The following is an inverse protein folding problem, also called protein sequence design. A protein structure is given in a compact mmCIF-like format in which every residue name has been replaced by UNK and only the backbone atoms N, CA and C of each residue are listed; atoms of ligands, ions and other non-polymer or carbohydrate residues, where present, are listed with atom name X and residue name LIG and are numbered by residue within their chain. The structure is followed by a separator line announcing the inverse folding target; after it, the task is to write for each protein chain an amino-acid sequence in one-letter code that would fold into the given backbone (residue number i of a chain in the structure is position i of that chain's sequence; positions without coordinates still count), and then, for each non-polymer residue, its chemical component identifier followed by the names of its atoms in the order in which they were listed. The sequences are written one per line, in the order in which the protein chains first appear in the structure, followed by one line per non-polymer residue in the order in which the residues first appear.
data_IF_380766296655
#
_entry.id   IF_380766296655
#
_cell.length_a   1.000
_cell.length_b   1.000
_cell.length_c   1.000
_cell.angle_alpha   90.00
_cell.angle_beta   90.00
_cell.angle_gamma   90.00
#
_symmetry.space_group_name_H-M   'P 1'
#
loop_
_entity.id
_entity.type
_entity.pdbx_description
1 polymer ?
#
# COMPACT_ATOMS: atom_id res chain seq x y z
N UNK A 1 -8.61 30.30 5.40
CA UNK A 1 -9.11 28.86 4.38
C UNK A 1 -10.15 28.31 5.20
N UNK A 2 -10.67 27.57 4.08
CA UNK A 2 -12.07 26.94 4.54
C UNK A 2 -11.61 25.43 3.61
N UNK A 3 -11.43 24.28 4.39
CA UNK A 3 -11.88 22.94 3.65
C UNK A 3 -12.29 22.47 3.80
N UNK A 4 -12.74 21.76 2.66
CA UNK A 4 -14.18 21.12 2.72
C UNK A 4 -13.58 19.67 2.81
N UNK A 5 -14.58 19.19 3.75
CA UNK A 5 -14.79 18.02 4.35
C UNK A 5 -15.22 16.78 3.06
N UNK A 6 -14.99 16.28 2.31
CA UNK A 6 -15.82 15.69 1.41
C UNK A 6 -15.50 14.46 1.41
N UNK A 7 -17.14 13.71 1.41
CA UNK A 7 -16.91 12.06 2.11
C UNK A 7 -16.45 10.98 0.90
N UNK A 8 -16.45 11.69 -0.49
CA UNK A 8 -15.98 10.91 -1.39
C UNK A 8 -14.64 11.21 -1.41
N UNK A 9 -13.75 12.78 -0.41
CA UNK A 9 -12.41 12.37 -0.83
C UNK A 9 -11.95 11.50 0.39
N UNK A 10 -12.47 11.37 1.63
CA UNK A 10 -12.29 10.50 2.83
C UNK A 10 -12.01 8.90 2.03
N UNK A 11 -13.36 8.39 1.76
CA UNK A 11 -13.38 7.24 0.68
C UNK A 11 -11.96 7.05 -0.11
N UNK A 12 -12.04 8.39 -0.67
CA UNK A 12 -10.50 8.22 -1.64
C UNK A 12 -9.40 7.56 -0.58
N UNK A 13 -9.43 8.15 0.37
CA UNK A 13 -7.82 8.43 1.00
C UNK A 13 -7.78 6.51 1.52
N UNK A 14 -8.85 6.34 1.52
CA UNK A 14 -9.16 5.08 2.57
C UNK A 14 -8.97 3.92 1.36
N UNK A 15 -9.27 4.29 0.19
CA UNK A 15 -8.87 2.98 -0.70
C UNK A 15 -7.37 3.60 -1.54
N UNK A 16 -6.82 4.67 -1.37
CA UNK A 16 -5.41 4.73 -2.05
C UNK A 16 -4.79 4.00 -0.93
N UNK A 17 -4.93 3.81 0.88
CA UNK A 17 -4.21 3.40 1.92
C UNK A 17 -4.26 1.69 1.26
N UNK A 18 -5.31 1.07 1.02
CA UNK A 18 -5.38 -0.04 0.83
C UNK A 18 -4.96 -0.64 -0.20
N UNK A 19 -4.94 0.54 -1.78
CA UNK A 19 -4.03 0.05 -2.94
C UNK A 19 -2.39 -0.39 -2.77
N UNK A 20 -1.97 0.90 -1.93
CA UNK A 20 -0.42 0.86 -1.21
C UNK A 20 -0.23 -0.22 -1.14
N UNK A 21 -1.00 -0.74 0.24
CA UNK A 21 -0.69 -2.20 0.77
C UNK A 21 -0.49 -3.65 -0.20
N UNK A 22 -1.98 -3.47 -0.58
CA UNK A 22 -2.25 -4.42 -1.66
C UNK A 22 -0.89 -4.18 -2.66
N UNK A 23 -0.36 -3.21 -2.96
CA UNK A 23 0.33 -3.43 -4.35
C UNK A 23 1.60 -4.08 -3.77
N UNK A 24 2.01 -3.36 -2.20
CA UNK A 24 3.51 -4.14 -1.97
C UNK A 24 3.08 -5.56 -1.94
N UNK A 25 2.07 -6.26 -1.39
CA UNK A 25 2.03 -7.61 -0.80
C UNK A 25 2.04 -8.13 -2.51
N UNK A 26 1.25 -7.75 -3.35
CA UNK A 26 1.38 -8.52 -4.51
C UNK A 26 2.74 -8.45 -5.46
N UNK A 27 3.87 -7.55 -5.40
CA UNK A 27 5.02 -7.29 -5.62
C UNK A 27 5.50 -8.43 -4.98
N UNK A 28 5.01 -8.25 -3.33
CA UNK A 28 6.30 -9.58 -3.08
C UNK A 28 6.01 -10.71 -3.29
N UNK A 29 4.67 -10.93 -3.40
CA UNK A 29 4.38 -12.37 -3.73
C UNK A 29 4.57 -12.84 -5.67
N UNK A 30 4.66 -11.97 -5.78
CA UNK A 30 5.08 -12.02 -7.68
C UNK A 30 6.82 -12.43 -7.18
N UNK A 31 7.17 -11.80 -6.77
CA UNK A 31 8.57 -12.10 -6.64
C UNK A 31 9.11 -13.18 -6.05
N UNK A 32 8.66 -13.69 -4.73
CA UNK A 32 8.53 -15.25 -4.72
C UNK A 32 8.47 -15.93 -5.71
N UNK A 33 7.06 -15.82 -6.35
CA UNK A 33 6.50 -17.06 -7.26
C UNK A 33 7.62 -17.29 -8.43
N UNK A 34 8.35 -16.09 -9.24
CA UNK A 34 9.55 -16.04 -9.90
C UNK A 34 11.06 -16.46 -9.10
N UNK A 35 10.68 -16.35 -7.83
CA UNK A 35 11.87 -17.01 -7.10
C UNK A 35 11.96 -18.98 -7.00
N UNK A 36 10.69 -19.07 -6.82
CA UNK A 36 10.34 -20.61 -6.37
C UNK A 36 10.38 -21.01 -7.93
N UNK A 37 9.74 -20.30 -9.10
CA UNK A 37 9.65 -21.36 -10.41
C UNK A 37 11.41 -21.58 -11.06
N UNK A 38 12.36 -19.92 -10.83
CA UNK A 38 13.64 -20.39 -11.05
C UNK A 38 14.72 -21.75 -10.32
N UNK A 39 14.03 -21.57 -9.12
CA UNK A 39 14.54 -22.86 -8.27
C UNK A 39 14.30 -23.74 -9.23
N UNK A 40 13.13 -24.06 -9.23
CA UNK A 40 12.31 -25.42 -9.81
C UNK A 40 13.42 -25.75 -10.90
N UNK A 41 13.70 -24.27 -12.33
CA UNK A 41 14.48 -24.75 -13.20
C UNK A 41 16.16 -24.49 -13.43
N UNK A 42 16.36 -24.69 -12.28
CA UNK A 42 18.05 -24.39 -12.40
C UNK A 42 18.76 -24.40 -13.56
N UNK A 43 18.53 -25.81 -13.77
CA UNK A 43 19.47 -26.40 -14.57
C UNK A 43 19.04 -26.25 -15.95
N UNK A 44 17.71 -25.54 -16.10
CA UNK A 44 17.61 -25.13 -17.85
C UNK A 44 18.41 -23.50 -17.82
N UNK A 45 18.40 -23.17 -16.53
CA UNK A 45 18.77 -21.09 -16.77
C UNK A 45 20.24 -21.07 -16.60
N UNK A 46 20.73 -22.71 -15.99
CA UNK A 46 22.36 -22.81 -15.38
C UNK A 46 23.25 -21.33 -15.00
N UNK A 47 23.80 -20.59 -15.95
CA UNK A 47 24.75 -19.88 -15.37
C UNK A 47 23.65 -18.58 -15.52
N UNK A 48 22.44 -18.50 -16.17
CA UNK A 48 21.75 -17.51 -16.11
C UNK A 48 21.02 -17.15 -14.53
N UNK A 49 20.85 -18.47 -13.97
CA UNK A 49 20.45 -18.72 -12.34
C UNK A 49 20.51 -17.29 -11.78
N UNK A 50 22.45 -17.36 -11.24
CA UNK A 50 22.85 -16.09 -10.82
C UNK A 50 22.33 -14.69 -11.00
N UNK A 51 22.25 -14.16 -12.48
CA UNK A 51 22.21 -13.30 -12.73
C UNK A 51 20.53 -13.04 -12.45
N UNK A 52 19.81 -13.92 -12.13
CA UNK A 52 18.75 -14.00 -12.16
C UNK A 52 18.06 -13.57 -10.66
N UNK A 53 19.11 -14.41 -9.95
CA UNK A 53 18.67 -14.14 -8.62
C UNK A 53 19.18 -13.14 -7.83
N UNK A 54 20.28 -12.37 -8.10
CA UNK A 54 20.56 -11.03 -8.30
C UNK A 54 20.26 -10.18 -8.61
N UNK A 55 19.03 -10.05 -9.48
CA UNK A 55 18.22 -9.11 -9.56
C UNK A 55 16.65 -9.46 -9.09
N UNK A 56 16.69 -10.79 -8.58
CA UNK A 56 14.93 -10.71 -7.71
C UNK A 56 15.88 -10.43 -5.94
N UNK A 57 16.61 -10.80 -5.51
CA UNK A 57 17.52 -10.12 -3.95
C UNK A 57 17.13 -8.68 -4.61
N UNK A 58 17.76 -7.96 -5.51
CA UNK A 58 17.88 -6.19 -5.54
C UNK A 58 16.21 -5.88 -5.82
N UNK A 59 15.44 -6.33 -6.24
CA UNK A 59 13.91 -6.24 -6.10
C UNK A 59 13.26 -6.25 -5.07
N UNK A 60 13.87 -7.53 -4.15
CA UNK A 60 13.01 -7.86 -2.55
C UNK A 60 13.83 -6.54 -1.75
N UNK A 61 15.00 -6.16 -1.82
CA UNK A 61 15.61 -5.25 -1.38
C UNK A 61 14.68 -3.52 -1.40
N UNK A 62 14.42 -3.39 -2.71
CA UNK A 62 14.06 -2.17 -2.90
C UNK A 62 12.63 -1.97 -2.28
N UNK A 63 11.74 -3.20 -2.56
CA UNK A 63 10.36 -3.48 -1.95
C UNK A 63 10.85 -3.10 -0.62
N UNK A 64 11.50 -4.10 0.50
CA UNK A 64 11.59 -3.48 1.48
C UNK A 64 11.88 -1.99 1.78
N UNK A 65 13.36 -1.53 1.10
CA UNK A 65 13.24 -0.20 1.40
C UNK A 65 12.06 0.82 1.34
N UNK A 66 11.33 0.74 0.39
CA UNK A 66 9.84 0.90 -0.06
C UNK A 66 8.90 0.87 0.66
N UNK A 67 8.81 0.01 1.17
CA UNK A 67 7.75 -1.03 2.27
C UNK A 67 7.54 0.29 3.55
N UNK A 68 8.41 1.07 4.46
CA UNK A 68 8.22 1.57 5.27
C UNK A 68 7.90 2.64 4.99
N UNK A 69 8.13 3.78 4.02
CA UNK A 69 7.33 5.04 3.65
C UNK A 69 6.20 4.77 3.10
N UNK A 70 6.03 3.54 1.93
CA UNK A 70 4.68 3.25 1.57
C UNK A 70 3.73 2.94 2.77
N UNK A 71 3.88 1.83 3.95
CA UNK A 71 3.31 1.70 4.98
C UNK A 71 3.27 3.41 6.05
N UNK A 72 3.96 4.27 5.87
CA UNK A 72 4.10 5.35 6.93
C UNK A 72 2.72 6.32 6.20
N UNK A 73 2.66 6.08 4.62
CA UNK A 73 2.10 7.08 3.79
C UNK A 73 0.34 6.45 4.15
N UNK A 74 0.27 4.99 4.16
CA UNK A 74 -1.29 4.29 3.99
C UNK A 74 -1.48 4.64 5.52
N UNK A 75 -0.54 4.57 6.39
CA UNK A 75 -1.40 4.90 8.07
C UNK A 75 -1.61 6.35 8.21
N UNK A 76 -0.55 7.57 7.75
CA UNK A 76 -1.00 8.74 7.36
C UNK A 76 -2.55 9.11 6.64
N UNK A 77 -2.56 8.23 5.31
CA UNK A 77 -3.67 8.46 4.67
C UNK A 77 -5.46 7.99 5.85
N UNK A 78 -4.93 6.79 6.45
CA UNK A 78 -5.75 6.13 6.90
C UNK A 78 -6.50 7.40 8.50
N UNK A 79 -5.11 8.04 9.00
CA UNK A 79 -5.30 8.56 10.00
C UNK A 79 -6.13 9.93 9.86
N UNK A 80 -5.69 10.76 8.61
CA UNK A 80 -6.81 11.89 8.23
C UNK A 80 -8.14 11.23 7.72
N UNK A 81 -8.43 10.13 6.85
CA UNK A 81 -9.90 10.01 6.56
C UNK A 81 -10.25 10.01 8.13
N UNK A 82 -9.60 9.18 8.96
CA UNK A 82 -10.57 9.01 10.17
C UNK A 82 -11.01 10.48 11.22
N UNK A 83 -9.92 10.92 11.46
CA UNK A 83 -10.05 12.57 11.89
C UNK A 83 -11.44 13.35 10.57
N UNK A 84 -11.58 13.35 9.36
CA UNK A 84 -12.68 13.66 8.55
C UNK A 84 -13.71 13.15 9.17
N UNK A 85 -13.70 11.67 9.06
CA UNK A 85 -14.96 11.03 9.34
C UNK A 85 -15.20 11.08 10.64
N UNK A 86 -14.55 11.43 11.98
CA UNK A 86 -14.97 11.97 13.05
C UNK A 86 -15.74 13.68 12.69
N UNK A 87 -15.32 14.64 12.24
CA UNK A 87 -15.45 16.05 11.86
C UNK A 87 -17.27 15.90 11.02
N UNK A 88 -17.26 14.89 10.18
CA UNK A 88 -18.49 14.70 9.70
C UNK A 88 -19.06 14.17 10.60
N UNK A 89 -19.06 12.85 11.27
CA UNK A 89 -19.61 12.28 12.25
C UNK A 89 -20.07 13.61 13.32
N UNK A 90 -19.46 14.12 13.88
CA UNK A 90 -19.80 15.60 14.50
C UNK A 90 -20.95 16.63 14.09
N UNK A 91 -20.59 16.77 13.09
CA UNK A 91 -21.25 18.18 12.47
C UNK A 91 -22.82 17.27 11.91
N UNK A 92 -23.15 16.23 11.34
CA UNK A 92 -24.42 15.32 11.24
C UNK A 92 -24.90 15.31 12.69
N UNK A 93 -24.08 15.21 14.10
CA UNK A 93 -25.12 14.87 15.19
C UNK A 93 -25.17 16.57 15.75
N UNK A 94 -24.44 17.30 15.45
CA UNK A 94 -24.48 18.54 15.72
C UNK A 94 -25.94 19.42 14.99
N UNK A 95 -25.85 18.97 13.97
CA UNK A 95 -26.92 19.56 12.87
C UNK A 95 -28.34 19.14 13.80
N UNK A 96 -28.26 17.98 13.94
CA UNK A 96 -29.38 16.91 14.48
C UNK A 96 -29.44 17.69 15.91
N UNK A 97 -28.79 17.64 16.38
CA UNK A 97 -29.59 18.48 17.94
C UNK A 97 -29.55 20.00 18.15
N UNK A 98 -29.30 20.55 16.56
CA UNK A 98 -29.54 22.19 16.60
C UNK A 98 -30.81 22.21 16.16
N UNK A 99 -31.35 21.23 15.83
CA UNK A 99 -33.25 22.08 15.22
C UNK A 99 -33.84 21.53 16.56
#
# INVERSE_FOLDING_TARGET
MKYAVNPEGVEAMKRMAGAITEAIEEIGTLTQGIKSTADGYQDTLGPHKSSLDGALSDIEQSLKQASEPAESIAEQLGDVAEAYEDIIGNDRIRGSAGK
#
